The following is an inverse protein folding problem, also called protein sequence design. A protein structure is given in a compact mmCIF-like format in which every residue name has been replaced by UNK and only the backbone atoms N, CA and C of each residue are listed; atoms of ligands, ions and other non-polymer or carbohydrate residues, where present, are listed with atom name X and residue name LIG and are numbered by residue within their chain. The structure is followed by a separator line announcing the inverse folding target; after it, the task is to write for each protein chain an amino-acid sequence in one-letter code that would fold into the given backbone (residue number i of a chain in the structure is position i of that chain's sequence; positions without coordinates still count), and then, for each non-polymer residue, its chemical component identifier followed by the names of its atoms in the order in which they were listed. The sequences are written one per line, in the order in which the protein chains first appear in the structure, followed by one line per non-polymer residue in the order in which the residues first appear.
data_IF_157299041537
#
_entry.id   IF_157299041537
#
_cell.length_a   1.000
_cell.length_b   1.000
_cell.length_c   1.000
_cell.angle_alpha   90.00
_cell.angle_beta   90.00
_cell.angle_gamma   90.00
#
_symmetry.space_group_name_H-M   'P 1'
#
loop_
_entity.id
_entity.type
_entity.pdbx_description
1 polymer ?
#
# COMPACT_ATOMS: atom_id res chain seq x y z
N UNK A 1 1.07 6.73 29.35
CA UNK A 1 -0.04 6.66 29.70
C UNK A 1 -0.24 5.49 31.18
N UNK A 2 -1.55 6.27 32.01
CA UNK A 2 -1.57 5.26 33.38
C UNK A 2 -2.31 4.11 33.23
N UNK A 3 -2.70 3.03 33.48
CA UNK A 3 -3.75 2.42 33.09
C UNK A 3 -4.86 2.57 33.65
N UNK A 4 -5.17 3.83 34.47
CA UNK A 4 -6.70 4.37 34.83
C UNK A 4 -6.78 5.32 33.71
N UNK A 5 -5.75 6.07 33.21
CA UNK A 5 -6.00 6.87 32.11
C UNK A 5 -6.34 5.99 30.64
N UNK A 6 -5.72 4.79 30.16
CA UNK A 6 -5.90 3.71 29.39
C UNK A 6 -7.34 3.45 29.29
N UNK A 7 -7.71 3.13 30.71
CA UNK A 7 -9.38 2.41 31.23
C UNK A 7 -10.56 3.62 30.96
N UNK A 8 -9.86 4.70 31.36
CA UNK A 8 -10.74 6.28 30.81
C UNK A 8 -11.26 6.34 29.49
N UNK A 9 -9.90 6.39 28.89
CA UNK A 9 -9.57 6.64 26.92
C UNK A 9 -11.10 5.71 26.64
N UNK A 10 -10.83 4.14 26.85
CA UNK A 10 -11.39 2.81 26.28
C UNK A 10 -12.90 3.08 27.01
N UNK A 11 -13.36 3.24 27.78
CA UNK A 11 -14.73 3.59 28.48
C UNK A 11 -15.19 4.72 27.82
N UNK A 12 -14.52 5.70 27.62
CA UNK A 12 -15.70 6.72 26.38
C UNK A 12 -15.27 6.46 24.91
N UNK A 13 -14.58 5.81 24.57
CA UNK A 13 -14.57 5.18 23.23
C UNK A 13 -15.43 3.95 23.25
N UNK A 14 -15.57 2.86 23.64
CA UNK A 14 -16.68 1.58 23.80
C UNK A 14 -18.46 2.60 23.93
N UNK A 15 -18.38 3.51 24.43
CA UNK A 15 -19.50 4.28 25.12
C UNK A 15 -20.37 4.63 23.86
N UNK A 16 -19.52 5.13 22.79
CA UNK A 16 -19.43 5.63 21.30
C UNK A 16 -19.83 4.68 20.47
N UNK A 17 -19.98 3.11 20.40
CA UNK A 17 -20.08 2.22 19.85
C UNK A 17 -22.05 1.79 19.65
N UNK A 18 -22.10 1.68 18.23
CA UNK A 18 -23.73 1.31 18.42
C UNK A 18 -24.11 -0.25 18.53
N UNK A 19 -23.02 -1.00 18.69
CA UNK A 19 -22.92 -2.97 18.53
C UNK A 19 -21.33 -2.90 19.81
N UNK A 20 -21.32 -2.80 20.61
CA UNK A 20 -20.58 -3.01 21.64
C UNK A 20 -20.64 -4.72 22.07
N UNK A 21 -18.96 -5.52 21.68
CA UNK A 21 -19.07 -6.70 21.92
C UNK A 21 -18.91 -7.06 23.85
N UNK A 22 -19.64 -8.08 24.13
CA UNK A 22 -20.00 -8.75 25.23
C UNK A 22 -18.98 -8.78 26.25
N UNK A 23 -17.25 -7.97 25.78
CA UNK A 23 -16.62 -8.08 26.49
C UNK A 23 -16.29 -6.24 26.91
N UNK A 24 -16.53 -5.26 25.31
CA UNK A 24 -16.61 -4.31 25.91
C UNK A 24 -17.87 -3.65 26.59
N UNK A 25 -19.03 -4.22 26.52
CA UNK A 25 -20.20 -4.29 27.44
C UNK A 25 -19.92 -4.27 29.06
N UNK A 26 -19.14 -5.80 29.16
CA UNK A 26 -18.62 -5.74 30.87
C UNK A 26 -18.17 -5.41 31.30
N UNK A 27 -16.83 -4.36 30.43
CA UNK A 27 -15.84 -3.62 30.34
C UNK A 27 -16.45 -2.13 31.02
N UNK A 28 -17.60 -1.61 30.22
CA UNK A 28 -18.47 -0.46 30.14
C UNK A 28 -19.09 -0.71 32.17
N UNK A 29 -19.71 -1.75 31.77
CA UNK A 29 -20.17 -2.41 33.40
C UNK A 29 -19.76 -2.20 34.66
N UNK A 30 -18.57 -2.62 34.58
CA UNK A 30 -17.37 -2.66 35.40
C UNK A 30 -16.62 -0.85 36.02
N UNK A 31 -16.36 -0.72 35.15
CA UNK A 31 -15.89 0.94 34.92
C UNK A 31 -17.00 1.67 36.02
N UNK A 32 -18.24 1.79 35.32
CA UNK A 32 -19.43 1.96 36.34
C UNK A 32 -19.75 1.68 37.39
N UNK A 33 -19.13 0.28 37.73
CA UNK A 33 -19.53 -0.07 39.49
C UNK A 33 -18.75 1.13 40.38
N UNK A 34 -19.33 1.54 41.19
CA UNK A 34 -18.37 2.68 42.54
C UNK A 34 -17.93 1.57 43.52
N UNK A 35 -18.26 0.41 43.71
CA UNK A 35 -17.91 -0.18 44.19
C UNK A 35 -17.39 -2.04 44.02
N UNK A 36 -16.77 -2.42 43.80
CA UNK A 36 -16.41 -3.70 43.27
C UNK A 36 -15.81 -4.65 44.25
N UNK A 37 -16.20 -6.09 43.82
CA UNK A 37 -15.47 -7.66 44.38
C UNK A 37 -14.27 -7.45 44.26
N UNK A 38 -13.42 -8.83 44.93
CA UNK A 38 -12.44 -9.10 44.28
C UNK A 38 -12.86 -9.58 42.89
N UNK A 39 -13.28 -10.39 42.69
CA UNK A 39 -13.51 -11.37 41.33
C UNK A 39 -14.00 -9.90 40.09
N UNK A 40 -14.30 -9.08 40.58
CA UNK A 40 -14.87 -7.95 39.52
C UNK A 40 -13.70 -7.14 39.23
N UNK A 41 -12.88 -6.76 40.26
CA UNK A 41 -11.47 -6.27 40.13
C UNK A 41 -10.78 -7.05 39.44
N UNK A 42 -10.23 -8.29 39.53
CA UNK A 42 -9.72 -9.56 38.46
C UNK A 42 -10.42 -9.29 37.07
N UNK A 43 -11.59 -9.42 36.66
CA UNK A 43 -12.20 -9.42 35.55
C UNK A 43 -11.82 -7.95 34.62
N UNK A 44 -12.21 -6.80 35.30
CA UNK A 44 -11.84 -5.53 34.68
C UNK A 44 -10.32 -5.64 34.32
N UNK A 45 -9.35 -6.31 35.04
CA UNK A 45 -7.73 -6.33 35.13
C UNK A 45 -7.94 -7.23 33.82
N UNK A 46 -7.96 -8.29 33.83
CA UNK A 46 -8.13 -9.20 32.78
C UNK A 46 -8.54 -8.55 31.19
N UNK A 47 -10.10 -8.02 31.35
CA UNK A 47 -10.17 -7.35 30.25
C UNK A 47 -9.36 -6.01 29.58
N UNK A 48 -8.96 -5.55 30.91
CA UNK A 48 -7.27 -4.18 30.59
C UNK A 48 -6.63 -4.55 29.61
N UNK A 49 -6.31 -5.77 29.90
CA UNK A 49 -5.16 -6.30 29.20
C UNK A 49 -5.02 -7.03 28.35
N UNK A 50 -6.65 -7.89 28.37
CA UNK A 50 -6.54 -8.21 26.99
C UNK A 50 -6.99 -7.11 25.83
N UNK A 51 -7.71 -5.67 26.03
CA UNK A 51 -7.97 -4.69 25.01
C UNK A 51 -6.63 -3.94 24.92
N UNK A 52 -5.24 -4.11 25.61
CA UNK A 52 -4.26 -3.33 25.69
C UNK A 52 -3.30 -4.35 24.57
N UNK A 53 -3.37 -5.76 24.99
CA UNK A 53 -2.59 -6.78 24.04
C UNK A 53 -3.44 -6.38 22.71
N UNK A 54 -4.80 -6.46 22.06
CA UNK A 54 -4.98 -6.79 21.05
C UNK A 54 -4.85 -4.90 20.46
N UNK A 55 -4.84 -3.76 21.08
CA UNK A 55 -4.44 -2.68 20.47
C UNK A 55 -2.54 -2.47 20.23
N UNK A 56 -2.02 -2.84 20.87
CA UNK A 56 -0.60 -3.19 20.55
C UNK A 56 -0.15 -4.41 19.32
N UNK A 57 -0.75 -5.51 19.05
CA UNK A 57 -1.43 -6.20 17.90
C UNK A 57 -1.45 -4.69 16.70
N UNK A 58 -2.71 -4.61 17.14
CA UNK A 58 -3.13 -3.67 15.75
C UNK A 58 -1.90 -2.68 15.23
N UNK A 59 -1.01 -2.21 16.38
CA UNK A 59 -0.13 -0.70 16.14
C UNK A 59 0.96 -1.99 15.41
N UNK A 60 1.14 -3.07 16.15
CA UNK A 60 2.24 -4.12 15.18
C UNK A 60 1.97 -4.15 13.84
N UNK A 61 0.79 -4.61 13.91
CA UNK A 61 0.06 -4.95 12.09
C UNK A 61 -0.05 -3.85 11.45
N UNK A 62 0.06 -2.88 11.73
CA UNK A 62 0.04 -1.98 10.95
C UNK A 62 1.28 -1.17 9.78
N UNK A 63 2.23 -1.21 11.09
CA UNK A 63 4.05 -0.75 11.11
C UNK A 63 4.74 -1.99 10.23
N UNK A 64 4.05 -3.24 10.44
CA UNK A 64 4.25 -4.67 9.09
C UNK A 64 3.73 -3.94 8.02
N UNK A 65 2.72 -3.64 7.82
CA UNK A 65 1.68 -3.70 6.71
C UNK A 65 2.21 -2.14 5.97
N UNK A 66 2.83 -0.97 6.70
CA UNK A 66 3.63 -0.06 6.00
C UNK A 66 5.20 -0.36 5.33
N UNK A 67 5.92 -1.50 5.96
CA UNK A 67 6.74 -1.59 5.62
C UNK A 67 6.67 -2.72 4.71
N UNK A 68 5.66 -3.63 4.87
CA UNK A 68 5.39 -4.46 3.78
C UNK A 68 5.12 -3.46 2.16
N UNK A 69 4.12 -2.46 2.18
CA UNK A 69 3.39 -1.68 1.33
C UNK A 69 5.40 -1.17 0.65
N UNK A 70 6.33 -0.41 1.05
CA UNK A 70 7.42 0.08 1.24
C UNK A 70 8.20 -0.54 0.16
N UNK A 71 8.45 -2.05 0.63
CA UNK A 71 8.64 -3.05 0.06
C UNK A 71 8.42 -3.21 -1.45
N UNK A 72 7.36 -3.49 -1.41
CA UNK A 72 6.31 -4.06 -2.98
C UNK A 72 6.78 -2.64 -3.79
N UNK A 73 6.59 -1.68 -3.23
CA UNK A 73 6.74 -0.17 -4.23
C UNK A 73 8.58 0.19 -4.65
N UNK A 74 9.29 0.07 -3.92
CA UNK A 74 10.50 -0.18 -4.76
C UNK A 74 10.90 -1.28 -5.42
N UNK A 75 10.51 -2.48 -5.12
CA UNK A 75 10.57 -3.54 -6.18
C UNK A 75 10.02 -3.25 -6.93
N UNK A 76 8.48 -2.98 -7.60
CA UNK A 76 7.80 -2.16 -8.82
C UNK A 76 8.71 -1.23 -9.30
N UNK A 77 9.29 0.04 -8.55
CA UNK A 77 9.89 0.74 -8.88
C UNK A 77 11.06 0.29 -9.38
N UNK A 78 11.81 -0.67 -8.80
CA UNK A 78 13.23 -1.01 -9.48
C UNK A 78 13.24 -2.11 -11.06
N UNK A 79 12.27 -2.33 -10.65
CA UNK A 79 11.64 -3.63 -12.14
C UNK A 79 11.30 -2.76 -13.38
N UNK A 80 10.47 -1.55 -13.10
CA UNK A 80 10.21 -0.27 -13.86
C UNK A 80 11.32 0.06 -14.31
N UNK A 81 12.30 0.54 -13.75
CA UNK A 81 13.88 1.01 -14.67
C UNK A 81 14.64 -0.04 -14.98
N UNK A 82 14.29 -0.68 -14.61
CA UNK A 82 15.29 -2.10 -15.52
C UNK A 82 14.81 -2.38 -16.60
N UNK A 83 13.05 -2.02 -17.09
CA UNK A 83 12.33 -2.26 -18.01
C UNK A 83 12.68 -1.29 -19.25
N UNK A 84 12.35 0.18 -18.23
CA UNK A 84 12.94 1.22 -18.87
C UNK A 84 14.18 1.55 -19.13
N UNK A 85 15.56 1.00 -18.66
CA UNK A 85 16.66 0.49 -19.03
C UNK A 85 16.70 -0.23 -20.83
N UNK A 86 15.85 -1.34 -20.18
CA UNK A 86 15.93 -2.19 -21.60
C UNK A 86 15.48 -1.92 -22.49
N UNK A 87 14.05 -1.20 -22.47
CA UNK A 87 13.59 -0.65 -23.89
C UNK A 87 14.45 0.94 -24.05
N UNK A 88 14.95 1.84 -23.53
CA UNK A 88 16.09 3.11 -24.02
C UNK A 88 17.49 2.05 -24.92
N UNK A 89 17.86 1.04 -24.53
CA UNK A 89 18.95 0.24 -25.09
C UNK A 89 18.71 -0.27 -26.28
N UNK A 90 16.93 -0.94 -26.40
CA UNK A 90 17.13 -1.23 -27.67
C UNK A 90 16.05 -0.26 -28.50
N UNK A 91 15.70 0.43 -27.76
CA UNK A 91 15.31 1.46 -28.78
C UNK A 91 16.19 2.43 -29.38
N UNK A 92 17.42 2.49 -28.86
CA UNK A 92 18.86 2.86 -29.27
C UNK A 92 19.42 2.65 -30.50
N UNK A 93 19.15 1.12 -29.99
CA UNK A 93 19.87 0.16 -30.98
C UNK A 93 19.25 -0.10 -32.22
N UNK A 94 17.55 0.08 -32.04
CA UNK A 94 17.50 -0.39 -33.42
C UNK A 94 17.51 0.75 -34.28
N UNK A 95 17.28 2.06 -33.50
CA UNK A 95 17.49 3.71 -34.34
C UNK A 95 18.62 4.08 -34.89
N UNK A 96 19.46 3.52 -34.11
CA UNK A 96 21.15 3.56 -34.88
C UNK A 96 21.03 2.28 -36.18
N UNK A 97 20.72 1.32 -36.29
CA UNK A 97 20.76 -0.05 -37.18
C UNK A 97 19.63 1.04 -38.06
N UNK A 98 18.43 1.63 -38.06
CA UNK A 98 17.56 1.59 -38.96
C UNK A 98 18.24 3.13 -39.83
N UNK A 99 19.18 3.53 -39.39
CA UNK A 99 19.97 4.40 -40.58
C UNK A 99 20.59 4.01 -41.36
N UNK A 100 20.95 2.58 -41.92
CA UNK A 100 21.63 1.95 -42.59
C UNK A 100 20.87 0.45 -42.85
N UNK A 101 19.80 0.47 -42.74
CA UNK A 101 18.93 -0.88 -42.70
C UNK A 101 17.47 -0.40 -42.81
N UNK A 102 17.03 -0.27 -44.68
CA UNK A 102 15.98 -0.49 -44.84
C UNK A 102 14.63 -1.16 -44.12
N UNK A 103 15.10 -2.23 -43.47
CA UNK A 103 14.18 -3.18 -43.05
C UNK A 103 13.49 -2.87 -41.73
N UNK A 104 14.26 -2.30 -40.88
CA UNK A 104 14.22 -1.89 -39.91
C UNK A 104 13.47 -0.11 -39.27
N UNK A 105 13.94 0.65 -40.54
CA UNK A 105 12.87 1.33 -41.38
C UNK A 105 11.20 1.20 -41.40
N UNK A 106 10.98 0.29 -42.23
CA UNK A 106 9.96 -0.40 -42.72
C UNK A 106 8.90 -0.96 -41.33
N UNK A 107 9.54 -1.66 -40.74
CA UNK A 107 9.34 -2.01 -39.60
C UNK A 107 8.50 -0.74 -38.41
N UNK A 108 9.85 0.36 -37.98
CA UNK A 108 9.11 1.26 -37.19
C UNK A 108 7.97 1.72 -38.00
N UNK A 109 7.53 2.07 -38.98
CA UNK A 109 7.02 2.63 -40.20
C UNK A 109 5.34 1.33 -39.78
N UNK A 110 5.76 0.36 -39.74
CA UNK A 110 4.73 -0.70 -39.51
C UNK A 110 4.17 -0.27 -38.05
N UNK A 111 4.89 0.10 -36.69
CA UNK A 111 4.31 -0.53 -35.37
C UNK A 111 3.69 0.92 -35.25
N UNK A 112 4.24 2.15 -36.23
CA UNK A 112 3.03 3.14 -36.51
C UNK A 112 1.97 2.86 -36.85
N UNK A 113 1.88 2.28 -38.05
CA UNK A 113 0.65 1.92 -38.91
C UNK A 113 -0.50 1.27 -38.46
N UNK A 114 0.38 -0.11 -37.46
CA UNK A 114 -0.61 -0.97 -36.37
C UNK A 114 -0.44 -0.51 -34.88
N UNK A 115 -0.44 0.98 -35.02
CA UNK A 115 -0.54 1.64 -33.70
C UNK A 115 -0.09 0.58 -32.32
N UNK A 116 0.68 0.32 -32.49
CA UNK A 116 1.94 -0.03 -31.46
C UNK A 116 2.43 0.99 -30.80
N UNK A 117 2.74 2.13 -31.58
CA UNK A 117 3.08 3.61 -31.43
C UNK A 117 2.05 4.77 -31.80
N UNK A 118 1.57 5.12 -30.47
CA UNK A 118 0.67 6.33 -30.80
C UNK A 118 0.43 7.13 -31.95
N UNK A 119 -0.47 7.87 -32.03
CA UNK A 119 -0.13 9.15 -33.00
C UNK A 119 0.20 10.30 -32.19
N UNK A 120 0.52 10.67 -31.02
CA UNK A 120 0.70 11.16 -30.25
C UNK A 120 2.54 10.80 -30.29
N UNK A 121 2.88 9.71 -30.29
CA UNK A 121 4.83 9.58 -30.01
C UNK A 121 4.86 9.40 -31.74
N UNK A 122 4.02 9.53 -32.56
CA UNK A 122 4.56 9.10 -34.24
C UNK A 122 5.20 10.04 -34.49
N UNK A 123 5.07 11.34 -33.90
CA UNK A 123 6.07 12.47 -34.33
C UNK A 123 7.73 12.28 -34.08
N UNK A 124 7.88 11.60 -32.87
CA UNK A 124 8.90 11.58 -32.68
C UNK A 124 10.15 10.59 -33.57
N UNK A 125 9.52 9.55 -34.41
CA UNK A 125 10.07 9.06 -35.30
C UNK A 125 9.91 9.24 -36.69
N UNK A 126 9.34 10.58 -37.09
CA UNK A 126 9.04 11.40 -38.43
C UNK A 126 10.59 11.27 -39.22
N UNK A 127 11.63 11.48 -38.57
CA UNK A 127 13.21 11.48 -39.44
C UNK A 127 13.24 10.63 -39.83
N UNK A 128 12.94 9.36 -38.42
CA UNK A 128 13.47 7.91 -39.18
C UNK A 128 12.91 7.10 -39.94
N UNK A 129 11.77 7.66 -40.40
CA UNK A 129 10.67 6.61 -41.23
C UNK A 129 11.13 7.88 -42.75
N UNK A 130 11.15 8.72 -42.73
CA UNK A 130 10.76 9.71 -44.03
C UNK A 130 11.62 9.30 -45.10
N UNK A 131 12.39 8.60 -45.06
CA UNK A 131 13.40 8.28 -46.22
C UNK A 131 13.25 6.90 -46.71
N UNK A 132 12.24 6.63 -46.42
CA UNK A 132 11.19 4.74 -46.91
C UNK A 132 9.84 5.37 -47.81
#
# INVERSE_FOLDING_TARGET
MSILDYQKTKYDLFKTYKKPTSDQVDFIRLIELAEKTKEEEKLLKALTKKFKAYDDFLAQKKSVDAITHAEQKRQKEEQRRARNQKLIVLGAALLKKSETDNEIKQLIKALVDEKFISEKDANLFDDDIILI
#
